data_IF_806193677653
#
_entry.id   IF_806193677653
#
_cell.length_a   1.000
_cell.length_b   1.000
_cell.length_c   1.000
_cell.angle_alpha   90.00
_cell.angle_beta   90.00
_cell.angle_gamma   90.00
#
_symmetry.space_group_name_H-M   'P 1'
#
loop_
_entity.id
_entity.type
_entity.pdbx_description
1 polymer ?
#
# COMPACT_ATOMS: atom_id res chain seq x y z
N UNK A 1 47.98 24.77 57.87
CA UNK A 1 48.67 24.09 56.74
C UNK A 1 47.84 22.63 56.32
N UNK A 2 47.80 22.02 57.23
CA UNK A 2 47.30 20.30 56.81
C UNK A 2 45.94 20.40 56.30
N UNK A 3 45.32 21.17 56.59
CA UNK A 3 43.93 21.04 56.21
C UNK A 3 43.44 21.20 54.43
N UNK A 4 44.44 22.02 54.13
CA UNK A 4 44.06 22.48 52.51
C UNK A 4 44.26 21.13 51.85
N UNK A 5 45.70 20.53 52.31
CA UNK A 5 46.34 19.59 51.59
C UNK A 5 45.38 18.18 51.66
N UNK A 6 44.29 17.89 53.19
CA UNK A 6 43.74 17.13 53.01
C UNK A 6 42.31 17.34 52.08
N UNK A 7 41.91 18.39 51.83
CA UNK A 7 41.12 18.33 51.21
C UNK A 7 41.21 18.69 49.59
N UNK A 8 42.11 18.50 49.30
CA UNK A 8 42.14 18.71 47.93
C UNK A 8 42.84 17.33 47.30
N UNK A 9 43.42 16.25 48.28
CA UNK A 9 43.26 15.03 48.43
C UNK A 9 42.06 14.59 47.76
N UNK A 10 40.84 14.52 49.23
CA UNK A 10 39.35 14.33 48.73
C UNK A 10 39.28 14.79 47.84
N UNK A 11 39.27 15.47 47.08
CA UNK A 11 38.71 16.20 45.66
C UNK A 11 39.42 15.66 45.09
N UNK A 12 40.95 14.87 44.47
CA UNK A 12 41.43 14.54 43.47
C UNK A 12 40.24 12.74 43.39
N UNK A 13 40.53 12.25 44.51
CA UNK A 13 39.74 10.72 45.10
C UNK A 13 38.27 10.81 44.51
N UNK A 14 37.50 11.84 44.77
CA UNK A 14 36.35 12.06 44.38
C UNK A 14 36.40 12.09 43.24
N UNK A 15 36.89 13.17 42.68
CA UNK A 15 36.97 13.26 40.85
C UNK A 15 37.20 11.31 40.35
N UNK A 16 38.30 11.13 40.53
CA UNK A 16 39.08 9.98 40.19
C UNK A 16 38.18 8.78 39.69
N UNK A 17 36.77 8.88 41.18
CA UNK A 17 36.04 7.93 41.09
C UNK A 17 34.79 8.46 40.25
N UNK A 18 34.65 9.63 40.18
CA UNK A 18 33.39 9.84 39.16
C UNK A 18 33.62 9.95 38.03
N UNK A 19 35.29 10.00 37.46
CA UNK A 19 35.83 9.64 36.08
C UNK A 19 35.64 8.12 35.81
N UNK A 20 35.71 7.25 36.92
CA UNK A 20 35.77 5.66 36.42
C UNK A 20 34.15 5.36 36.57
N UNK A 21 33.47 6.02 37.20
CA UNK A 21 31.99 5.61 36.75
C UNK A 21 31.42 6.63 35.77
N UNK A 22 31.36 7.81 35.49
CA UNK A 22 31.32 8.45 34.08
C UNK A 22 31.88 7.11 32.90
N UNK A 23 33.04 6.52 32.69
CA UNK A 23 33.63 5.97 31.83
C UNK A 23 33.09 4.33 31.88
N UNK A 24 32.36 3.75 32.76
CA UNK A 24 31.64 2.57 32.97
C UNK A 24 30.00 2.87 32.09
N UNK A 25 29.46 4.40 32.54
CA UNK A 25 28.40 4.57 32.19
C UNK A 25 28.39 4.90 30.96
N UNK A 26 29.36 5.08 29.75
CA UNK A 26 29.47 5.54 28.52
C UNK A 26 29.73 3.98 28.21
N UNK A 27 30.43 3.36 28.55
CA UNK A 27 30.60 2.11 27.94
C UNK A 27 29.34 1.29 28.36
N UNK A 28 28.72 1.24 28.63
CA UNK A 28 27.59 0.33 28.92
C UNK A 28 26.67 0.85 28.07
N UNK A 29 26.71 2.15 27.91
CA UNK A 29 25.50 3.27 26.94
C UNK A 29 26.20 2.91 25.18
N UNK A 30 27.14 2.87 25.06
CA UNK A 30 27.83 2.42 24.23
C UNK A 30 27.38 1.08 23.42
N UNK A 31 27.97 0.13 24.32
CA UNK A 31 27.14 -1.43 23.98
C UNK A 31 25.89 -1.08 23.76
N UNK A 32 25.06 -0.45 24.93
CA UNK A 32 23.82 -0.84 24.60
C UNK A 32 22.73 0.17 23.26
N UNK A 33 23.81 0.30 22.64
CA UNK A 33 23.49 1.64 21.56
C UNK A 33 23.70 0.42 19.99
N UNK A 34 25.33 -0.16 20.31
CA UNK A 34 25.00 -1.09 19.01
C UNK A 34 24.44 -1.56 19.04
N UNK A 35 23.98 -2.75 19.70
CA UNK A 35 22.92 -3.67 20.25
C UNK A 35 21.81 -3.37 19.46
N UNK A 36 21.19 -1.96 20.01
CA UNK A 36 20.13 -1.50 19.42
C UNK A 36 19.93 -1.37 17.53
N UNK A 37 21.08 -0.61 17.69
CA UNK A 37 21.25 -0.48 15.69
C UNK A 37 21.54 -1.64 14.91
N UNK A 38 22.11 -2.59 15.30
CA UNK A 38 22.31 -3.73 14.98
C UNK A 38 20.89 -4.50 15.17
N UNK A 39 19.81 -4.52 15.98
CA UNK A 39 18.80 -5.12 16.10
C UNK A 39 17.59 -4.14 15.04
N UNK A 40 18.02 -2.72 14.53
CA UNK A 40 17.47 -1.74 14.14
C UNK A 40 17.70 -2.54 12.71
N UNK A 41 19.00 -2.23 12.02
CA UNK A 41 19.21 -2.67 10.79
C UNK A 41 18.63 -4.16 10.29
N UNK A 42 18.66 -5.08 11.09
CA UNK A 42 18.08 -6.20 11.14
C UNK A 42 16.93 -6.65 10.88
N UNK A 43 15.86 -5.70 11.57
CA UNK A 43 14.08 -5.24 11.45
C UNK A 43 14.37 -4.41 10.13
N UNK A 44 14.85 -3.73 9.64
CA UNK A 44 14.59 -2.93 8.30
C UNK A 44 15.17 -3.36 6.98
N UNK A 45 16.09 -4.93 7.15
CA UNK A 45 16.14 -5.69 6.14
C UNK A 45 15.32 -7.01 6.02
N UNK A 46 14.75 -7.19 7.44
CA UNK A 46 13.44 -8.13 7.58
C UNK A 46 12.34 -7.56 6.87
N UNK A 47 11.84 -6.65 7.01
CA UNK A 47 10.45 -5.55 6.57
C UNK A 47 10.80 -5.42 5.08
N UNK A 48 12.14 -4.99 4.30
CA UNK A 48 12.07 -5.14 2.95
C UNK A 48 12.22 -6.30 2.50
N UNK A 49 12.40 -7.43 3.03
CA UNK A 49 12.24 -8.32 2.38
C UNK A 49 10.97 -9.06 2.33
N UNK A 50 10.03 -8.71 3.19
CA UNK A 50 8.77 -8.74 3.31
C UNK A 50 7.67 -8.33 2.45
N UNK A 51 7.86 -6.96 2.01
CA UNK A 51 7.66 -6.15 1.26
C UNK A 51 7.74 -6.20 -0.16
N UNK A 52 9.16 -6.92 -0.46
CA UNK A 52 9.73 -7.48 -1.49
C UNK A 52 8.77 -8.70 -2.09
N UNK A 53 8.65 -9.57 -1.18
CA UNK A 53 8.10 -11.03 -1.47
C UNK A 53 6.24 -10.59 -1.81
N UNK A 54 5.50 -9.90 -0.80
CA UNK A 54 4.37 -9.21 -0.98
C UNK A 54 4.40 -8.50 -2.65
N UNK A 55 5.43 -7.93 -2.94
CA UNK A 55 5.06 -7.03 -3.99
C UNK A 55 5.14 -8.01 -5.27
N UNK A 56 5.82 -9.17 -5.19
CA UNK A 56 6.01 -10.17 -6.13
C UNK A 56 4.87 -11.21 -6.21
N UNK A 57 4.51 -11.16 -5.15
CA UNK A 57 2.63 -11.71 -4.65
C UNK A 57 1.39 -11.67 -5.72
N UNK A 58 1.50 -9.81 -5.12
CA UNK A 58 0.79 -9.46 -5.75
C UNK A 58 0.74 -8.94 -7.45
N UNK A 59 1.70 -8.93 -7.98
CA UNK A 59 2.23 -9.14 -9.60
C UNK A 59 2.28 -9.88 -10.04
N UNK A 60 2.40 -11.61 -9.36
CA UNK A 60 1.83 -12.86 -9.81
C UNK A 60 0.11 -12.97 -9.92
N UNK A 61 -0.54 -12.23 -9.15
CA UNK A 61 -2.13 -12.13 -9.07
C UNK A 61 -2.41 -11.44 -10.13
N UNK A 62 -2.04 -10.36 -10.17
CA UNK A 62 -2.01 -9.48 -10.97
C UNK A 62 -2.21 -9.71 -12.42
N UNK A 63 -0.84 -11.11 -12.99
CA UNK A 63 -1.02 -11.40 -14.00
C UNK A 63 -2.20 -12.12 -14.43
N UNK A 64 -2.42 -13.73 -13.14
CA UNK A 64 -3.13 -14.12 -13.81
C UNK A 64 -4.88 -13.89 -13.68
N UNK A 65 -5.28 -12.74 -12.93
CA UNK A 65 -6.12 -11.77 -13.27
C UNK A 65 -6.89 -11.21 -14.83
N UNK A 66 -5.36 -10.83 -15.19
CA UNK A 66 -5.08 -9.95 -16.41
C UNK A 66 -5.26 -11.47 -17.62
N UNK A 67 -4.74 -12.71 -17.06
CA UNK A 67 -4.78 -13.40 -17.85
C UNK A 67 -6.23 -13.85 -18.30
N UNK A 68 -6.98 -14.47 -17.01
CA UNK A 68 -8.74 -14.49 -16.95
C UNK A 68 -9.70 -13.33 -17.71
N UNK A 69 -9.36 -12.50 -17.22
CA UNK A 69 -9.89 -11.69 -18.04
C UNK A 69 -9.82 -11.75 -19.84
N UNK A 70 -8.37 -11.53 -20.37
CA UNK A 70 -8.11 -12.13 -21.54
C UNK A 70 -8.73 -12.95 -22.07
N UNK A 71 -8.93 -14.68 -21.02
CA UNK A 71 -9.87 -15.58 -21.47
C UNK A 71 -11.42 -15.28 -21.71
N UNK A 72 -11.99 -14.89 -20.60
CA UNK A 72 -13.24 -14.02 -20.75
C UNK A 72 -13.56 -12.74 -21.61
N UNK A 73 -12.77 -12.14 -22.24
CA UNK A 73 -13.38 -11.15 -23.28
C UNK A 73 -13.03 -12.22 -24.74
N UNK A 74 -12.20 -13.31 -24.54
CA UNK A 74 -12.27 -13.40 -26.08
C UNK A 74 -12.84 -14.90 -26.06
N UNK A 75 -13.57 -15.69 -24.69
CA UNK A 75 -14.69 -16.22 -25.10
C UNK A 75 -16.15 -15.44 -25.09
N UNK A 76 -16.30 -14.01 -24.97
CA UNK A 76 -17.15 -13.42 -24.74
C UNK A 76 -17.24 -12.87 -26.45
N UNK A 77 -16.39 -12.59 -26.79
CA UNK A 77 -16.01 -12.29 -28.33
C UNK A 77 -16.58 -13.40 -29.16
N UNK A 78 -16.38 -14.46 -29.17
CA UNK A 78 -16.22 -15.81 -29.74
C UNK A 78 -17.72 -16.51 -29.62
N UNK A 79 -18.39 -16.12 -28.60
CA UNK A 79 -18.94 -17.11 -28.48
C UNK A 79 -20.69 -15.94 -27.98
N UNK A 80 -20.55 -14.88 -28.16
CA UNK A 80 -21.73 -14.09 -27.99
C UNK A 80 -21.85 -12.63 -29.18
N UNK A 81 -20.64 -12.35 -29.10
CA UNK A 81 -20.20 -11.06 -30.10
C UNK A 81 -21.49 -11.19 -31.70
N UNK A 82 -21.00 -12.02 -31.89
CA UNK A 82 -21.33 -12.85 -33.40
C UNK A 82 -22.95 -13.38 -33.38
N UNK A 83 -23.38 -13.51 -32.23
CA UNK A 83 -24.87 -14.32 -32.80
C UNK A 83 -26.17 -13.53 -32.83
N UNK A 84 -26.89 -14.01 -33.02
CA UNK A 84 -28.28 -13.66 -33.04
C UNK A 84 -29.14 -13.00 -32.07
N UNK A 85 -28.56 -13.19 -30.69
CA UNK A 85 -28.49 -13.03 -28.98
C UNK A 85 -28.20 -12.24 -28.93
N UNK A 86 -26.86 -11.59 -29.79
CA UNK A 86 -26.07 -10.09 -29.14
C UNK A 86 -26.83 -8.86 -30.37
N UNK A 87 -27.12 -9.43 -31.75
CA UNK A 87 -28.15 -8.67 -32.64
C UNK A 87 -29.04 -8.87 -31.34
N UNK A 88 -29.74 -9.11 -31.55
CA UNK A 88 -31.36 -8.81 -30.58
C UNK A 88 -30.95 -8.28 -29.04
N UNK A 89 -30.28 -8.37 -28.47
CA UNK A 89 -29.75 -7.71 -27.22
C UNK A 89 -29.42 -6.31 -27.96
N UNK A 90 -28.61 -6.09 -28.90
CA UNK A 90 -28.02 -5.09 -29.22
C UNK A 90 -29.44 -3.70 -29.79
N UNK A 91 -30.20 -4.79 -30.74
CA UNK A 91 -31.56 -4.28 -31.17
C UNK A 91 -32.56 -3.76 -29.91
N UNK A 92 -32.48 -4.07 -28.67
CA UNK A 92 -33.36 -4.44 -27.98
C UNK A 92 -32.60 -2.77 -26.79
N UNK A 93 -31.64 -3.17 -26.91
CA UNK A 93 -30.64 -1.98 -26.07
C UNK A 93 -31.12 -0.41 -26.83
N UNK A 94 -30.85 -0.99 -28.26
CA UNK A 94 -30.98 1.05 -29.37
C UNK A 94 -32.61 1.08 -29.28
N UNK A 95 -33.52 0.04 -28.87
CA UNK A 95 -34.70 0.65 -28.93
C UNK A 95 -35.61 1.11 -27.62
N UNK A 96 -34.79 0.40 -26.48
CA UNK A 96 -35.17 0.77 -24.80
C UNK A 96 -33.88 1.83 -24.71
N UNK A 97 -32.80 2.16 -25.08
CA UNK A 97 -32.50 2.89 -24.89
C UNK A 97 -31.32 3.17 -23.35
N UNK A 98 -30.24 4.25 -23.35
CA UNK A 98 -29.12 3.59 -22.68
C UNK A 98 -29.28 4.23 -20.87
N UNK A 99 -30.44 4.77 -20.94
CA UNK A 99 -30.93 5.04 -19.34
C UNK A 99 -31.95 4.58 -18.82
N UNK A 100 -32.53 3.87 -19.35
CA UNK A 100 -33.81 2.56 -19.01
C UNK A 100 -32.89 1.54 -18.77
N UNK A 101 -31.77 0.95 -19.42
CA UNK A 101 -31.04 0.13 -19.08
C UNK A 101 -30.24 0.05 -17.75
N UNK A 102 -29.78 1.55 -17.77
CA UNK A 102 -28.70 2.25 -16.14
C UNK A 102 -29.80 2.60 -15.23
N UNK A 103 -31.56 1.82 -15.65
CA UNK A 103 -32.17 2.19 -14.23
C UNK A 103 -32.14 1.08 -13.88
N UNK A 104 -32.33 -0.13 -15.09
CA UNK A 104 -32.80 -1.57 -14.47
C UNK A 104 -31.72 -1.62 -13.67
N UNK A 105 -30.23 -1.43 -14.24
CA UNK A 105 -29.20 -1.72 -13.80
C UNK A 105 -28.34 -1.65 -12.06
N UNK A 106 -29.35 -0.46 -12.28
CA UNK A 106 -28.97 0.28 -10.64
C UNK A 106 -30.10 -0.28 -9.45
N UNK A 107 -31.33 -0.65 -10.31
CA UNK A 107 -32.18 -1.29 -9.49
C UNK A 107 -32.04 -2.72 -8.89
N UNK A 108 -31.50 -3.43 -10.24
CA UNK A 108 -30.88 -5.38 -9.73
C UNK A 108 -29.88 -4.72 -8.91
N UNK A 109 -29.17 -4.33 -9.32
CA UNK A 109 -27.44 -4.59 -8.52
C UNK A 109 -27.16 -2.60 -8.26
N UNK A 110 -27.58 -2.73 -6.83
CA UNK A 110 -27.53 -1.48 -5.95
C UNK A 110 -25.46 -1.21 -5.44
N UNK A 111 -24.92 -2.02 -5.89
CA UNK A 111 -23.70 -2.29 -4.86
C UNK A 111 -22.96 -1.90 -6.75
N UNK A 112 -23.15 -2.34 -7.92
CA UNK A 112 -22.19 -1.42 -8.72
C UNK A 112 -22.18 0.09 -9.24
N UNK A 113 -20.95 0.31 -9.71
CA UNK A 113 -20.64 1.55 -9.35
C UNK A 113 -21.36 2.36 -10.64
N UNK A 114 -22.01 2.14 -11.54
CA UNK A 114 -22.93 2.59 -12.34
C UNK A 114 -22.23 4.13 -13.05
N UNK A 115 -21.53 5.12 -12.40
CA UNK A 115 -21.06 6.32 -12.60
C UNK A 115 -19.94 5.97 -13.88
N UNK A 116 -18.97 5.29 -14.45
CA UNK A 116 -18.26 5.47 -15.82
C UNK A 116 -18.97 5.11 -16.39
N UNK A 117 -20.11 4.25 -16.46
CA UNK A 117 -21.31 4.11 -17.99
C UNK A 117 -22.35 4.57 -17.85
N UNK A 118 -22.86 5.98 -17.12
CA UNK A 118 -23.51 6.56 -17.28
C UNK A 118 -23.06 8.18 -17.94
N UNK A 119 -21.40 8.38 -17.15
CA UNK A 119 -20.95 9.35 -18.05
C UNK A 119 -20.59 9.14 -19.65
N UNK A 120 -20.19 7.96 -19.62
CA UNK A 120 -19.87 7.12 -21.05
C UNK A 120 -21.33 7.39 -21.74
N UNK A 121 -22.60 7.18 -21.27
CA UNK A 121 -23.99 7.16 -22.20
C UNK A 121 -24.82 8.91 -21.87
N UNK A 122 -24.30 9.56 -21.27
CA UNK A 122 -24.42 10.34 -21.06
C UNK A 122 -24.58 11.71 -22.69
N UNK A 123 -25.36 12.12 -23.60
CA UNK A 123 -25.07 12.60 -24.74
C UNK A 123 -24.35 14.44 -24.25
N UNK A 124 -23.18 14.06 -25.08
CA UNK A 124 -22.24 15.46 -25.12
C UNK A 124 -22.88 16.78 -24.77
N UNK A 125 -23.22 17.13 -23.62
CA UNK A 125 -23.82 18.35 -23.93
C UNK A 125 -23.36 19.79 -24.57
N UNK A 126 -23.62 19.95 -26.20
CA UNK A 126 -23.44 21.33 -26.47
C UNK A 126 -22.23 22.36 -26.23
N UNK A 127 -21.39 21.71 -26.60
CA UNK A 127 -20.16 23.18 -27.38
C UNK A 127 -20.72 23.61 -28.63
N UNK A 128 -21.82 24.26 -28.86
CA UNK A 128 -21.78 25.11 -29.87
C UNK A 128 -23.59 25.98 -29.61
N UNK A 129 -23.63 26.96 -28.86
CA UNK A 129 -24.59 28.18 -28.94
C UNK A 129 -24.03 29.95 -28.54
#
# INVERSE_FOLDING_TARGET
MYTVYEQLQAYLRESDSNVLQLTKQLDNANAAHKVTVEALEAADKEKRREVEAEVARLLGEKKEMEAKLESVEAYFVANFYNTEAYTNFSDYFARVGHQEVLAVLRAEHSDLDLGPLQARFSPLEEEGS
#
